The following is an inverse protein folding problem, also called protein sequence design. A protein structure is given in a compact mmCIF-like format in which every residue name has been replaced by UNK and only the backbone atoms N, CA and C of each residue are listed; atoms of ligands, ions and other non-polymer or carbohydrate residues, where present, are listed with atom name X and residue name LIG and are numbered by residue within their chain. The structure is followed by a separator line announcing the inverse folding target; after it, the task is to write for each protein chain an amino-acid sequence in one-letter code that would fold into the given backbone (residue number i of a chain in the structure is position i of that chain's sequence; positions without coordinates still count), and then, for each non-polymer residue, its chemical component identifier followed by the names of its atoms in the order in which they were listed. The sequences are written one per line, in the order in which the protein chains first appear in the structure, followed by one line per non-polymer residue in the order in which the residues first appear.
data_IF_851257177563
#
_entry.id   IF_851257177563
#
_cell.length_a   1.000
_cell.length_b   1.000
_cell.length_c   1.000
_cell.angle_alpha   90.00
_cell.angle_beta   90.00
_cell.angle_gamma   90.00
#
_symmetry.space_group_name_H-M   'P 1'
#
loop_
_entity.id
_entity.type
_entity.pdbx_description
1 polymer ?
#
# COMPACT_ATOMS: atom_id res chain seq x y z
N UNK A 1 35.99 28.83 98.74
CA UNK A 1 36.60 30.22 99.27
C UNK A 1 36.21 31.42 98.82
N UNK A 2 34.53 32.13 99.39
CA UNK A 2 34.68 32.75 100.28
C UNK A 2 35.10 33.93 99.99
N UNK A 3 34.10 34.95 99.86
CA UNK A 3 33.78 35.62 100.66
C UNK A 3 34.45 36.75 100.69
N UNK A 4 33.86 38.14 100.58
CA UNK A 4 32.90 38.82 101.20
C UNK A 4 33.03 40.00 100.38
N UNK A 5 32.38 40.69 99.53
CA UNK A 5 30.61 41.65 99.86
C UNK A 5 30.94 42.85 100.22
N UNK A 6 30.85 43.95 99.43
CA UNK A 6 29.91 44.53 99.47
C UNK A 6 30.37 45.91 100.54
N UNK A 7 29.67 47.28 100.22
CA UNK A 7 29.76 48.30 99.52
C UNK A 7 30.21 49.48 99.80
N UNK A 8 30.10 50.78 98.85
CA UNK A 8 30.22 52.46 99.83
C UNK A 8 31.79 53.17 99.82
N UNK A 9 31.70 54.56 99.89
CA UNK A 9 30.49 55.14 99.22
C UNK A 9 30.89 56.32 98.46
N UNK A 10 30.06 56.72 97.32
CA UNK A 10 29.71 58.19 96.98
C UNK A 10 30.51 59.51 97.59
N UNK A 11 31.49 59.62 98.13
CA UNK A 11 32.15 60.69 98.67
C UNK A 11 33.36 60.68 98.65
N UNK A 12 33.91 60.21 97.43
CA UNK A 12 35.38 60.36 97.31
C UNK A 12 35.83 60.76 95.69
N UNK A 13 34.73 61.14 95.28
CA UNK A 13 34.81 62.37 94.01
C UNK A 13 34.69 63.91 94.46
N UNK A 14 35.98 64.34 95.15
CA UNK A 14 35.75 65.77 95.49
C UNK A 14 37.52 66.21 95.85
N UNK A 15 38.26 64.90 95.98
CA UNK A 15 40.04 64.87 96.50
C UNK A 15 40.38 64.40 95.06
N UNK A 16 41.09 65.76 94.28
CA UNK A 16 42.41 65.71 93.54
C UNK A 16 43.22 64.60 93.21
N UNK A 17 43.68 64.39 94.47
CA UNK A 17 45.36 63.64 94.99
C UNK A 17 44.59 62.02 94.61
N UNK A 18 43.21 61.66 94.77
CA UNK A 18 42.61 60.49 94.38
C UNK A 18 42.60 60.23 92.88
N UNK A 19 42.71 61.24 92.27
CA UNK A 19 42.63 61.30 90.81
C UNK A 19 43.68 61.45 90.00
N UNK A 20 44.91 61.80 90.13
CA UNK A 20 46.28 62.18 90.06
C UNK A 20 47.20 60.86 90.31
N UNK A 21 46.49 60.04 91.53
CA UNK A 21 47.35 58.53 91.70
C UNK A 21 46.63 57.34 90.73
N UNK A 22 45.18 57.39 90.36
CA UNK A 22 44.89 56.89 89.19
C UNK A 22 45.27 56.88 87.80
N UNK A 23 45.66 58.38 87.45
CA UNK A 23 46.33 58.25 86.18
C UNK A 23 47.80 58.11 85.69
N UNK A 24 48.31 58.48 87.35
CA UNK A 24 49.53 57.63 87.19
C UNK A 24 50.07 56.23 86.88
N UNK A 25 48.88 55.25 87.93
CA UNK A 25 49.25 53.82 87.97
C UNK A 25 48.78 53.52 86.32
N UNK A 26 48.00 54.75 85.84
CA UNK A 26 47.33 53.97 84.13
C UNK A 26 48.62 54.63 82.98
N UNK A 27 49.45 55.61 83.17
CA UNK A 27 50.74 56.26 82.31
C UNK A 27 51.51 55.16 83.01
N UNK A 28 51.31 54.54 83.77
CA UNK A 28 52.72 53.46 84.25
C UNK A 28 52.88 52.16 83.63
N UNK A 29 51.38 52.26 83.45
CA UNK A 29 50.69 50.52 82.22
C UNK A 29 50.88 50.88 80.94
N UNK A 30 50.35 51.87 80.13
CA UNK A 30 51.01 52.48 79.24
C UNK A 30 52.58 52.50 78.70
N UNK A 31 53.22 53.21 79.15
CA UNK A 31 55.07 52.99 79.57
C UNK A 31 55.59 51.34 79.64
N UNK A 32 55.27 50.68 80.51
CA UNK A 32 55.43 49.32 80.41
C UNK A 32 54.91 48.55 79.37
N UNK A 33 54.16 48.69 78.52
CA UNK A 33 53.38 48.05 77.46
C UNK A 33 54.63 48.59 76.21
N UNK A 34 54.69 49.62 76.28
CA UNK A 34 55.29 50.61 75.37
C UNK A 34 56.92 49.80 75.43
N UNK A 35 57.37 49.96 76.71
CA UNK A 35 58.72 49.20 77.18
C UNK A 35 58.75 48.13 76.53
N UNK A 36 57.67 47.19 76.68
CA UNK A 36 57.67 45.75 76.06
C UNK A 36 57.42 45.23 74.80
N UNK A 37 56.53 46.33 73.82
CA UNK A 37 57.11 46.41 72.46
C UNK A 37 58.25 46.44 72.21
N UNK A 38 58.68 47.39 72.46
CA UNK A 38 60.07 47.74 71.90
C UNK A 38 61.49 46.91 72.48
N UNK A 39 61.06 46.16 73.42
CA UNK A 39 61.76 45.05 73.76
C UNK A 39 61.81 43.98 72.55
N UNK A 40 61.02 43.86 72.09
CA UNK A 40 60.40 42.77 71.37
C UNK A 40 60.45 43.03 69.78
N UNK A 41 60.33 44.80 70.06
CA UNK A 41 61.43 44.92 68.06
C UNK A 41 62.66 44.53 68.04
N UNK A 42 63.34 45.20 69.56
CA UNK A 42 65.17 44.54 69.57
C UNK A 42 65.11 43.74 69.32
N UNK A 43 64.60 42.24 69.64
CA UNK A 43 64.49 41.13 69.04
C UNK A 43 64.24 40.56 68.11
N UNK A 44 63.25 41.20 67.47
CA UNK A 44 62.72 41.36 66.16
C UNK A 44 63.75 41.63 65.26
N UNK A 45 64.36 42.59 64.73
CA UNK A 45 65.64 43.61 64.47
C UNK A 45 67.21 42.62 64.40
N UNK A 46 66.95 41.85 65.66
CA UNK A 46 68.34 40.66 65.67
C UNK A 46 68.27 39.66 64.90
N UNK A 47 67.39 39.60 64.41
CA UNK A 47 67.08 37.77 63.88
C UNK A 47 66.97 38.02 62.26
N UNK A 48 68.61 36.64 61.88
CA UNK A 48 68.61 36.67 60.32
C UNK A 48 67.35 35.96 59.65
N UNK A 49 66.90 36.57 58.82
CA UNK A 49 65.62 36.72 58.14
C UNK A 49 66.07 35.72 56.37
N UNK A 50 67.14 35.99 56.52
CA UNK A 50 67.89 35.64 54.68
C UNK A 50 67.85 33.73 55.28
N UNK A 51 67.77 33.15 55.67
CA UNK A 51 67.29 31.50 55.48
C UNK A 51 65.74 31.36 55.29
N UNK A 52 65.15 31.96 55.64
CA UNK A 52 63.72 31.60 55.57
C UNK A 52 63.02 32.33 54.11
N UNK A 53 64.00 33.40 53.62
CA UNK A 53 63.44 33.87 52.33
C UNK A 53 64.16 32.69 51.48
N UNK A 54 65.02 32.57 51.59
CA UNK A 54 65.91 31.32 50.71
C UNK A 54 65.02 30.01 50.56
N UNK A 55 64.27 29.88 51.93
CA UNK A 55 63.28 28.54 51.47
C UNK A 55 61.93 28.98 50.97
N UNK A 56 61.85 30.36 50.91
CA UNK A 56 60.56 30.67 49.99
C UNK A 56 61.09 30.58 48.87
N UNK A 57 62.10 31.35 48.40
CA UNK A 57 62.73 31.15 46.94
C UNK A 57 62.97 29.73 46.48
N UNK A 58 63.28 28.99 47.19
CA UNK A 58 63.45 27.54 47.10
C UNK A 58 62.25 26.40 46.32
N UNK A 59 61.35 26.68 47.16
CA UNK A 59 59.94 26.46 46.66
C UNK A 59 59.07 27.31 45.94
N UNK A 60 59.82 28.61 45.52
CA UNK A 60 59.15 29.33 44.32
C UNK A 60 59.47 28.84 42.91
N UNK A 61 61.09 28.37 43.03
CA UNK A 61 61.81 27.70 42.01
C UNK A 61 61.28 26.38 41.69
N UNK A 62 61.05 25.50 42.72
CA UNK A 62 60.56 24.23 42.71
C UNK A 62 58.82 24.40 41.80
N UNK A 63 57.98 25.35 42.28
CA UNK A 63 57.03 25.06 41.76
C UNK A 63 57.34 25.76 40.40
N UNK A 64 57.98 26.83 40.01
CA UNK A 64 58.30 26.93 38.75
C UNK A 64 58.98 26.09 37.60
N UNK A 65 59.43 25.01 38.05
CA UNK A 65 60.03 23.86 37.19
C UNK A 65 59.25 22.71 37.46
N UNK A 66 58.54 22.52 38.65
CA UNK A 66 56.47 21.75 37.86
C UNK A 66 55.61 22.38 37.16
N UNK A 67 55.47 23.75 37.16
CA UNK A 67 54.78 24.14 36.31
C UNK A 67 55.50 24.16 34.04
N UNK A 68 56.40 24.20 34.46
CA UNK A 68 57.69 23.95 33.10
C UNK A 68 57.36 22.45 32.64
N UNK A 69 57.53 21.36 33.41
CA UNK A 69 56.92 19.96 33.34
C UNK A 69 55.60 20.05 33.01
N UNK A 70 54.98 20.85 33.41
CA UNK A 70 53.75 20.43 33.10
C UNK A 70 53.23 20.81 31.84
N UNK A 71 53.49 21.82 31.56
CA UNK A 71 53.49 22.79 30.30
C UNK A 71 54.09 21.60 28.80
N UNK A 72 54.96 21.19 29.37
CA UNK A 72 55.77 20.26 28.36
C UNK A 72 55.26 18.87 28.24
N UNK A 73 54.31 18.66 29.09
CA UNK A 73 53.04 16.99 28.66
C UNK A 73 52.58 17.22 27.55
N UNK A 74 52.74 16.46 26.98
CA UNK A 74 51.36 16.15 25.99
C UNK A 74 50.11 15.99 26.19
N UNK A 75 49.85 16.08 27.21
CA UNK A 75 48.51 16.41 27.44
C UNK A 75 48.01 17.36 27.14
N UNK A 76 48.76 18.83 27.08
CA UNK A 76 47.90 19.58 26.78
C UNK A 76 47.77 20.45 25.28
N UNK A 77 48.40 18.91 24.59
CA UNK A 77 47.98 18.87 22.82
C UNK A 77 46.74 18.62 22.77
N UNK A 78 46.25 17.55 23.48
CA UNK A 78 45.21 17.05 23.42
C UNK A 78 44.16 18.21 24.17
N UNK A 79 43.67 19.15 23.10
CA UNK A 79 42.99 20.11 23.71
C UNK A 79 41.39 19.83 23.66
N UNK A 80 40.56 19.94 24.53
CA UNK A 80 39.33 19.25 24.50
C UNK A 80 38.62 19.73 22.96
N UNK A 81 38.97 21.03 22.29
CA UNK A 81 38.20 21.94 21.44
C UNK A 81 38.79 21.06 19.97
N UNK A 82 40.10 20.17 19.80
CA UNK A 82 40.19 19.21 19.26
C UNK A 82 40.20 17.97 19.04
N UNK A 83 39.85 17.66 20.09
CA UNK A 83 39.29 15.98 20.23
C UNK A 83 37.68 16.52 19.63
N UNK A 84 37.24 17.47 20.42
CA UNK A 84 35.40 17.94 19.87
C UNK A 84 35.83 17.79 18.21
N UNK A 85 36.27 18.52 18.08
CA UNK A 85 36.48 18.78 16.28
C UNK A 85 36.44 17.74 15.26
N UNK A 86 37.53 16.11 16.04
CA UNK A 86 37.87 15.48 15.74
C UNK A 86 36.52 14.36 15.76
N UNK A 87 35.99 14.24 17.14
CA UNK A 87 34.61 13.83 17.03
C UNK A 87 33.64 14.44 16.41
N UNK A 88 33.60 15.12 16.04
CA UNK A 88 32.01 15.92 15.06
C UNK A 88 32.78 15.93 13.57
N UNK A 89 34.05 15.57 13.11
CA UNK A 89 34.47 15.30 11.65
C UNK A 89 33.98 13.41 11.56
N UNK A 90 34.48 12.91 12.25
CA UNK A 90 34.62 11.38 12.73
C UNK A 90 32.68 11.23 12.60
N UNK A 91 32.16 11.84 13.41
CA UNK A 91 30.24 11.84 13.13
C UNK A 91 29.83 12.60 12.08
N UNK A 92 30.12 13.24 11.12
CA UNK A 92 29.58 13.97 10.13
C UNK A 92 30.02 12.57 9.17
N UNK A 93 31.17 12.25 8.79
CA UNK A 93 31.43 10.92 8.26
C UNK A 93 30.78 9.75 8.14
N UNK A 94 30.86 9.49 9.57
CA UNK A 94 29.66 8.15 9.98
C UNK A 94 28.10 8.25 9.57
N UNK A 95 27.92 9.42 9.95
CA UNK A 95 26.21 9.56 9.39
C UNK A 95 26.62 9.84 7.71
N UNK A 96 27.38 10.34 6.84
CA UNK A 96 27.37 11.00 5.62
C UNK A 96 26.94 9.46 5.40
N UNK A 97 27.52 8.25 5.76
CA UNK A 97 27.59 6.62 5.15
C UNK A 97 26.13 6.35 5.59
N UNK A 98 25.73 6.57 6.84
CA UNK A 98 24.54 6.01 7.25
C UNK A 98 23.53 6.73 6.14
N UNK A 99 23.36 7.74 5.89
CA UNK A 99 22.62 9.08 5.44
C UNK A 99 22.21 8.47 3.77
N UNK A 100 23.43 8.30 2.87
CA UNK A 100 23.60 7.54 1.87
C UNK A 100 23.01 6.03 1.70
N UNK A 101 23.25 4.98 2.82
CA UNK A 101 22.79 4.04 2.57
C UNK A 101 20.83 3.89 3.11
N UNK A 102 20.26 4.72 3.98
CA UNK A 102 19.31 5.03 4.52
C UNK A 102 18.17 6.05 2.98
N UNK A 103 18.98 6.47 2.82
CA UNK A 103 18.13 7.43 1.02
C UNK A 103 18.36 5.97 0.17
N UNK A 104 19.16 5.49 -0.36
CA UNK A 104 19.44 4.33 -1.12
C UNK A 104 18.14 3.37 -0.88
N UNK A 105 18.45 2.80 0.64
CA UNK A 105 16.80 1.64 0.89
C UNK A 105 15.64 2.01 1.01
N UNK A 106 15.42 3.61 1.11
CA UNK A 106 14.04 4.07 0.85
C UNK A 106 13.83 4.37 -0.63
N UNK A 107 14.61 4.79 -1.65
CA UNK A 107 14.63 4.73 -2.97
C UNK A 107 14.26 3.07 -3.79
N UNK A 108 14.75 1.87 -2.74
CA UNK A 108 14.05 0.43 -3.08
C UNK A 108 12.88 0.40 -2.90
N UNK A 109 12.84 0.78 -1.11
CA UNK A 109 11.04 0.39 -1.15
C UNK A 109 10.43 1.62 -1.79
N UNK A 110 10.49 2.65 -2.05
CA UNK A 110 9.91 3.72 -2.72
C UNK A 110 9.48 2.68 -4.36
N UNK A 111 10.61 1.89 -5.10
CA UNK A 111 10.49 1.22 -6.33
C UNK A 111 9.73 -0.17 -5.65
N UNK A 112 9.73 -0.66 -5.03
CA UNK A 112 8.86 -1.83 -4.55
C UNK A 112 7.63 -2.15 -3.87
N UNK A 113 7.47 -0.80 -3.63
CA UNK A 113 6.19 -0.45 -3.03
C UNK A 113 5.07 -0.15 -4.60
N UNK A 114 5.61 0.64 -5.43
CA UNK A 114 5.86 0.79 -7.04
C UNK A 114 5.48 -0.39 -7.69
N UNK A 115 6.07 -1.22 -8.05
CA UNK A 115 6.19 -2.18 -8.04
C UNK A 115 5.08 -3.14 -7.98
N UNK A 116 4.81 -3.64 -6.45
CA UNK A 116 3.87 -4.45 -5.88
C UNK A 116 2.50 -3.96 -6.22
N UNK A 117 1.72 -2.32 -6.12
CA UNK A 117 0.94 -1.33 -6.38
C UNK A 117 0.82 -1.80 -7.88
N UNK A 118 1.54 -1.88 -8.78
CA UNK A 118 1.29 -2.59 -10.72
C UNK A 118 1.06 -3.64 -10.64
N UNK A 119 1.79 -4.91 -10.01
CA UNK A 119 1.29 -5.88 -9.67
C UNK A 119 -0.31 -5.92 -9.25
N UNK A 120 -0.33 -5.73 -8.13
CA UNK A 120 -2.06 -5.65 -7.61
C UNK A 120 -3.05 -4.85 -8.66
N UNK A 121 -2.93 -3.78 -9.35
CA UNK A 121 -3.55 -2.93 -10.03
C UNK A 121 -3.60 -3.57 -11.65
N UNK A 122 -2.71 -4.52 -11.54
CA UNK A 122 -2.76 -5.33 -12.76
C UNK A 122 -3.50 -6.77 -12.83
N UNK A 123 -3.47 -7.58 -11.67
CA UNK A 123 -3.57 -8.68 -11.45
C UNK A 123 -5.34 -8.27 -11.42
N UNK A 124 -5.46 -7.31 -10.62
CA UNK A 124 -6.80 -6.77 -10.08
C UNK A 124 -7.69 -6.45 -11.25
N UNK A 125 -7.09 -5.87 -12.41
CA UNK A 125 -7.85 -5.40 -13.29
C UNK A 125 -8.02 -6.61 -14.84
N UNK A 126 -6.86 -7.53 -14.56
CA UNK A 126 -6.83 -8.83 -15.07
C UNK A 126 -8.15 -9.61 -14.93
N UNK A 127 -8.35 -10.09 -13.38
CA UNK A 127 -9.63 -10.64 -13.12
C UNK A 127 -10.92 -9.72 -13.45
N UNK A 128 -10.70 -8.94 -12.83
CA UNK A 128 -12.40 -7.93 -13.81
C UNK A 128 -12.43 -8.04 -15.02
N UNK A 129 -11.31 -8.20 -15.96
CA UNK A 129 -11.48 -7.90 -17.16
C UNK A 129 -12.05 -9.45 -18.14
N UNK A 130 -11.48 -10.36 -17.17
CA UNK A 130 -11.69 -11.58 -17.48
C UNK A 130 -13.38 -11.97 -17.32
N UNK A 131 -13.39 -11.61 -16.27
CA UNK A 131 -15.22 -11.97 -15.80
C UNK A 131 -16.24 -11.26 -17.22
N UNK A 132 -15.53 -9.53 -17.42
CA UNK A 132 -16.09 -8.99 -18.49
C UNK A 132 -16.04 -9.70 -19.88
N UNK A 133 -15.12 -10.40 -20.50
CA UNK A 133 -14.70 -10.95 -21.71
C UNK A 133 -15.91 -12.31 -21.66
N UNK A 134 -16.00 -12.81 -19.98
CA UNK A 134 -16.29 -14.89 -20.15
C UNK A 134 -17.60 -14.04 -20.37
N UNK A 135 -18.23 -13.24 -19.22
CA UNK A 135 -19.84 -12.91 -19.52
C UNK A 135 -20.36 -12.61 -20.97
N UNK A 136 -19.49 -11.33 -21.89
CA UNK A 136 -19.90 -11.50 -22.90
C UNK A 136 -19.64 -12.36 -23.98
N UNK A 137 -18.92 -13.28 -23.66
CA UNK A 137 -18.49 -14.77 -24.52
C UNK A 137 -19.81 -15.17 -24.14
N UNK A 138 -20.58 -15.47 -23.01
CA UNK A 138 -21.30 -15.90 -22.51
C UNK A 138 -22.42 -15.28 -23.37
N UNK A 139 -22.89 -14.08 -22.90
CA UNK A 139 -23.92 -13.77 -23.57
C UNK A 139 -24.17 -13.59 -24.93
N UNK A 140 -23.09 -13.82 -25.98
CA UNK A 140 -22.71 -13.75 -27.28
C UNK A 140 -23.52 -14.89 -27.75
N UNK A 141 -22.75 -15.91 -26.96
CA UNK A 141 -23.36 -17.42 -27.56
C UNK A 141 -24.84 -17.79 -27.22
N UNK A 142 -25.26 -16.88 -25.87
CA UNK A 142 -27.08 -17.17 -25.64
C UNK A 142 -27.79 -16.87 -26.99
N UNK A 143 -27.66 -15.37 -27.31
CA UNK A 143 -27.94 -14.58 -28.22
C UNK A 143 -27.83 -15.11 -29.40
N UNK A 144 -26.62 -15.67 -30.13
CA UNK A 144 -26.42 -16.49 -31.09
C UNK A 144 -26.88 -17.53 -31.01
N UNK A 145 -27.47 -18.67 -30.34
CA UNK A 145 -28.00 -19.64 -30.22
C UNK A 145 -29.47 -19.15 -30.55
N UNK A 146 -30.11 -18.19 -29.65
CA UNK A 146 -31.61 -17.83 -29.49
C UNK A 146 -31.91 -17.39 -30.98
N UNK A 147 -30.43 -16.58 -31.82
CA UNK A 147 -31.18 -16.28 -33.16
C UNK A 147 -31.01 -17.26 -34.13
N UNK A 148 -30.17 -18.03 -33.84
CA UNK A 148 -30.06 -19.31 -35.15
C UNK A 148 -30.94 -20.57 -34.70
N UNK A 149 -31.80 -20.83 -33.58
CA UNK A 149 -32.75 -21.87 -33.53
C UNK A 149 -34.08 -21.23 -33.27
N UNK A 150 -34.02 -20.71 -32.40
CA UNK A 150 -35.86 -20.29 -31.62
C UNK A 150 -36.30 -19.07 -32.95
N UNK A 151 -35.64 -18.33 -33.03
CA UNK A 151 -36.09 -16.87 -33.97
C UNK A 151 -36.34 -17.25 -35.27
N UNK A 152 -35.85 -18.24 -35.96
CA UNK A 152 -36.48 -19.30 -37.14
C UNK A 152 -37.55 -19.72 -37.43
N UNK A 153 -37.37 -20.91 -36.28
CA UNK A 153 -38.74 -21.53 -35.86
C UNK A 153 -39.32 -20.72 -35.82
N UNK A 154 -39.87 -19.91 -34.57
CA UNK A 154 -41.11 -18.85 -34.14
C UNK A 154 -41.17 -18.15 -35.92
N UNK A 155 -40.76 -17.48 -36.91
CA UNK A 155 -40.99 -16.93 -37.62
C UNK A 155 -41.43 -17.76 -38.53
N UNK A 156 -41.14 -18.97 -38.72
CA UNK A 156 -41.57 -19.74 -39.38
C UNK A 156 -42.87 -20.24 -39.77
N UNK A 157 -43.65 -20.29 -38.13
CA UNK A 157 -44.81 -20.20 -37.76
C UNK A 157 -45.52 -19.28 -37.56
N UNK A 158 -45.14 -17.72 -37.82
CA UNK A 158 -45.95 -16.51 -37.87
C UNK A 158 -45.87 -15.99 -38.96
N UNK A 159 -45.12 -16.44 -39.96
CA UNK A 159 -45.57 -16.08 -41.35
C UNK A 159 -46.90 -16.02 -41.83
N UNK A 160 -47.78 -15.44 -42.23
CA UNK A 160 -48.74 -15.93 -43.46
C UNK A 160 -48.52 -17.39 -44.47
N UNK A 161 -49.37 -17.44 -44.44
CA UNK A 161 -49.65 -19.25 -45.61
C UNK A 161 -49.48 -18.94 -46.54
N UNK A 162 -49.70 -17.32 -47.21
CA UNK A 162 -49.46 -17.03 -48.89
C UNK A 162 -47.62 -17.03 -49.04
N UNK A 163 -46.91 -17.07 -48.41
CA UNK A 163 -45.44 -17.19 -48.10
C UNK A 163 -44.81 -18.41 -48.41
N UNK A 164 -45.43 -19.80 -48.21
CA UNK A 164 -45.38 -20.79 -48.40
C UNK A 164 -43.65 -21.19 -47.62
N UNK A 165 -43.29 -19.95 -47.21
CA UNK A 165 -41.64 -20.47 -46.39
C UNK A 165 -41.46 -21.73 -46.05
N UNK A 166 -41.83 -22.27 -45.08
CA UNK A 166 -41.71 -23.35 -44.82
C UNK A 166 -42.12 -24.91 -45.99
N UNK A 167 -42.49 -24.65 -46.65
CA UNK A 167 -42.33 -25.96 -47.97
C UNK A 167 -40.69 -25.40 -48.50
N UNK A 168 -40.58 -24.02 -49.21
CA UNK A 168 -39.68 -23.34 -49.68
C UNK A 168 -38.56 -23.87 -49.20
N UNK A 169 -38.35 -23.50 -47.78
CA UNK A 169 -37.44 -23.92 -46.87
C UNK A 169 -36.80 -25.86 -46.66
N UNK A 170 -38.16 -26.25 -46.76
CA UNK A 170 -37.77 -28.12 -46.55
C UNK A 170 -37.65 -28.10 -47.89
N UNK A 171 -37.89 -27.68 -49.26
CA UNK A 171 -37.34 -27.99 -50.74
C UNK A 171 -35.51 -27.65 -50.61
N UNK A 172 -35.41 -26.15 -50.01
CA UNK A 172 -33.93 -25.73 -49.90
C UNK A 172 -33.02 -26.98 -48.83
N UNK A 173 -33.44 -27.53 -47.75
CA UNK A 173 -33.39 -28.32 -47.21
C UNK A 173 -32.98 -29.86 -48.09
N UNK A 174 -33.84 -30.12 -48.52
CA UNK A 174 -33.57 -31.26 -49.00
C UNK A 174 -32.81 -31.18 -51.05
N UNK A 175 -32.58 -30.08 -50.82
CA UNK A 175 -31.81 -29.89 -51.84
C UNK A 175 -32.75 -29.55 -53.61
N UNK A 176 -33.54 -30.23 -53.46
CA UNK A 176 -34.62 -30.45 -54.52
C UNK A 176 -35.50 -29.53 -54.90
N UNK A 177 -35.98 -29.24 -56.18
CA UNK A 177 -37.04 -28.65 -56.23
C UNK A 177 -38.43 -28.56 -55.32
N UNK A 178 -39.35 -27.96 -55.23
CA UNK A 178 -40.92 -28.09 -54.11
C UNK A 178 -41.42 -29.19 -54.44
N UNK A 179 -41.52 -29.65 -55.70
CA UNK A 179 -42.33 -30.89 -56.52
C UNK A 179 -41.64 -32.27 -55.83
N UNK A 180 -40.22 -32.78 -56.45
CA UNK A 180 -39.55 -33.69 -56.34
C UNK A 180 -38.98 -33.63 -54.51
N UNK A 181 -39.11 -32.63 -53.80
CA UNK A 181 -39.08 -32.66 -52.62
C UNK A 181 -40.21 -33.13 -51.64
N UNK A 182 -41.59 -32.78 -52.32
CA UNK A 182 -42.86 -33.38 -51.78
C UNK A 182 -43.16 -35.21 -52.12
N UNK A 183 -42.39 -35.24 -53.68
CA UNK A 183 -42.36 -36.59 -53.83
C UNK A 183 -41.97 -37.46 -53.01
N UNK A 184 -40.45 -36.78 -52.06
CA UNK A 184 -39.26 -37.88 -51.11
C UNK A 184 -39.93 -37.82 -50.04
N UNK A 185 -40.51 -36.56 -49.66
CA UNK A 185 -41.36 -36.26 -48.42
C UNK A 185 -42.67 -37.69 -47.91
N UNK A 186 -43.07 -37.74 -49.62
CA UNK A 186 -44.60 -38.70 -49.38
C UNK A 186 -43.84 -40.11 -49.02
N UNK A 187 -42.42 -40.76 -50.05
CA UNK A 187 -42.10 -41.47 -50.25
C UNK A 187 -41.60 -42.11 -48.86
N UNK A 188 -40.52 -41.24 -47.92
CA UNK A 188 -40.31 -41.47 -46.94
C UNK A 188 -40.94 -41.93 -45.63
N UNK A 189 -42.27 -40.76 -45.62
CA UNK A 189 -43.16 -41.00 -44.80
C UNK A 189 -44.21 -42.39 -44.67
N UNK A 190 -44.48 -42.67 -45.73
CA UNK A 190 -45.15 -43.94 -46.09
C UNK A 190 -45.16 -44.43 -47.87
N UNK A 191 -44.25 -45.22 -47.45
CA UNK A 191 -44.37 -46.07 -49.14
C UNK A 191 -45.16 -46.86 -49.60
N UNK A 192 -46.06 -47.44 -48.46
CA UNK A 192 -47.25 -48.34 -49.01
C UNK A 192 -47.81 -47.04 -49.65
N UNK A 193 -48.88 -45.97 -48.92
CA UNK A 193 -49.59 -45.23 -49.73
C UNK A 193 -48.97 -44.51 -50.61
N UNK A 194 -47.79 -43.76 -50.95
CA UNK A 194 -47.04 -43.50 -52.18
C UNK A 194 -46.80 -44.62 -53.53
N UNK A 195 -47.07 -45.91 -53.01
CA UNK A 195 -47.01 -46.50 -54.26
C UNK A 195 -48.46 -46.50 -54.85
N UNK A 196 -49.72 -46.35 -53.61
CA UNK A 196 -50.99 -46.85 -54.20
C UNK A 196 -51.28 -45.14 -54.58
N UNK A 197 -50.79 -43.97 -54.58
CA UNK A 197 -50.86 -42.68 -54.96
C UNK A 197 -50.46 -42.99 -56.62
N UNK A 198 -49.28 -43.07 -56.88
CA UNK A 198 -48.69 -43.05 -58.27
C UNK A 198 -49.02 -44.38 -58.92
N UNK A 199 -49.55 -45.26 -58.44
CA UNK A 199 -50.22 -46.51 -59.29
C UNK A 199 -51.64 -46.05 -59.97
N UNK A 200 -52.46 -45.26 -59.13
CA UNK A 200 -53.54 -44.90 -58.96
C UNK A 200 -53.61 -43.29 -60.06
N UNK A 201 -52.37 -42.44 -59.65
CA UNK A 201 -52.22 -41.77 -60.90
C UNK A 201 -51.91 -42.26 -62.34
N UNK A 202 -51.18 -43.26 -62.24
CA UNK A 202 -50.77 -44.16 -63.80
C UNK A 202 -52.30 -44.26 -64.00
N UNK A 203 -52.85 -45.00 -63.09
CA UNK A 203 -54.24 -45.49 -64.05
C UNK A 203 -55.20 -44.13 -65.11
N UNK A 204 -54.73 -43.01 -64.28
CA UNK A 204 -55.68 -41.91 -64.49
C UNK A 204 -55.28 -41.06 -65.61
N UNK A 205 -54.13 -41.48 -65.61
CA UNK A 205 -53.40 -40.44 -66.82
C UNK A 205 -53.26 -41.77 -68.20
N UNK A 206 -53.34 -42.62 -68.34
CA UNK A 206 -54.19 -44.17 -69.06
C UNK A 206 -55.03 -43.42 -69.56
N UNK A 207 -55.91 -43.21 -68.64
CA UNK A 207 -57.21 -42.85 -68.99
C UNK A 207 -57.51 -41.30 -69.10
N UNK A 208 -56.88 -40.64 -68.96
CA UNK A 208 -56.98 -39.19 -69.31
C UNK A 208 -58.33 -38.45 -70.30
N UNK A 209 -58.36 -39.31 -71.44
CA UNK A 209 -59.64 -38.72 -72.05
C UNK A 209 -60.61 -39.26 -72.16
N UNK A 210 -60.88 -40.43 -71.21
CA UNK A 210 -62.03 -41.04 -70.85
C UNK A 210 -62.83 -40.50 -69.55
N UNK A 211 -61.75 -40.52 -68.87
CA UNK A 211 -61.99 -39.33 -67.50
C UNK A 211 -62.59 -37.99 -67.83
N UNK A 212 -61.73 -37.10 -68.64
CA UNK A 212 -62.04 -35.96 -69.00
C UNK A 212 -63.49 -35.97 -69.85
N UNK A 213 -63.54 -36.91 -70.64
CA UNK A 213 -65.17 -36.81 -71.29
C UNK A 213 -66.08 -37.45 -70.43
N UNK A 214 -66.35 -38.35 -69.16
CA UNK A 214 -67.06 -38.83 -68.28
C UNK A 214 -67.47 -37.55 -67.80
N UNK A 215 -66.24 -36.66 -67.19
CA UNK A 215 -66.31 -35.68 -66.40
C UNK A 215 -67.36 -34.48 -66.75
N UNK A 216 -66.89 -34.32 -67.98
CA UNK A 216 -68.13 -33.33 -69.18
C UNK A 216 -69.64 -33.74 -68.82
N UNK A 217 -69.64 -34.86 -69.19
CA UNK A 217 -70.91 -35.78 -69.10
C UNK A 217 -71.67 -35.50 -67.75
N UNK A 218 -71.12 -35.86 -66.68
CA UNK A 218 -71.33 -35.92 -65.39
C UNK A 218 -71.45 -34.29 -65.29
N UNK A 219 -70.85 -33.57 -65.08
CA UNK A 219 -70.83 -32.25 -65.15
C UNK A 219 -72.82 -31.46 -65.53
N UNK A 220 -72.29 -31.93 -67.15
CA UNK A 220 -73.94 -31.37 -68.07
C UNK A 220 -75.08 -32.24 -67.26
N UNK A 221 -75.18 -33.71 -67.13
CA UNK A 221 -75.94 -34.14 -66.35
C UNK A 221 -76.59 -33.55 -64.80
N UNK A 222 -75.54 -33.12 -64.12
CA UNK A 222 -76.01 -33.02 -62.92
C UNK A 222 -76.04 -33.94 -61.60
N UNK A 223 -75.24 -34.96 -62.32
CA UNK A 223 -75.62 -36.51 -61.25
C UNK A 223 -74.08 -37.15 -61.92
N UNK A 224 -73.77 -38.00 -60.52
CA UNK A 224 -73.11 -38.98 -60.91
C UNK A 224 -73.12 -40.31 -62.06
N UNK A 225 -72.18 -40.65 -62.51
CA UNK A 225 -72.28 -41.85 -63.91
C UNK A 225 -71.26 -42.57 -63.82
N UNK A 226 -71.64 -43.68 -63.76
CA UNK A 226 -70.48 -44.68 -63.85
C UNK A 226 -69.80 -44.78 -65.32
N UNK A 227 -68.25 -44.91 -65.22
CA UNK A 227 -67.63 -44.93 -66.23
C UNK A 227 -66.55 -45.77 -66.58
N UNK A 228 -66.64 -46.47 -68.09
CA UNK A 228 -65.32 -48.00 -68.05
C UNK A 228 -64.12 -47.12 -68.15
N UNK A 229 -63.15 -47.62 -67.46
CA UNK A 229 -62.00 -47.34 -67.40
C UNK A 229 -60.89 -48.70 -67.60
N UNK A 230 -59.89 -48.44 -68.49
CA UNK A 230 -58.75 -49.22 -68.85
C UNK A 230 -58.03 -49.61 -67.41
N UNK A 231 -57.94 -50.35 -66.78
CA UNK A 231 -57.23 -50.99 -65.72
C UNK A 231 -56.32 -52.35 -66.67
N UNK A 232 -54.98 -51.66 -66.42
CA UNK A 232 -53.58 -52.67 -66.55
C UNK A 232 -53.83 -53.74 -65.61
N UNK A 233 -53.08 -54.92 -66.08
CA UNK A 233 -52.56 -55.97 -64.61
C UNK A 233 -51.66 -55.48 -64.16
N UNK A 234 -52.63 -55.93 -62.63
CA UNK A 234 -51.57 -55.07 -61.24
C UNK A 234 -50.10 -55.76 -61.20
N UNK A 235 -49.06 -55.47 -61.24
CA UNK A 235 -47.73 -55.88 -60.73
C UNK A 235 -48.01 -56.78 -59.38
N UNK A 236 -47.66 -57.96 -60.37
CA UNK A 236 -47.32 -58.92 -59.34
C UNK A 236 -46.04 -58.71 -58.19
N UNK A 237 -46.51 -58.60 -57.06
CA UNK A 237 -45.21 -58.44 -56.46
C UNK A 237 -44.50 -59.77 -56.16
#
# INVERSE_FOLDING_TARGET
MSAETIPQSADTIDDPEVAFDAMTRKLAGLTATVDGFAARQQELHGRDYGPDFAGIHGRLDKANVAVRTLSELPAMQLTPETIASQIRSAGEQGRAADHQAWSIANQQLGNAIQSINGVVASARAAEKQRLWIAGAAAAALVIGFAFGTVIPTRIAHAVPENWLWPEAAAARMLQRDSWSAGERLLQVSNAARWRFLTESAQIAEQNAEALASCGRRAAQRRKPLDCVIKVGKAPSH
#
